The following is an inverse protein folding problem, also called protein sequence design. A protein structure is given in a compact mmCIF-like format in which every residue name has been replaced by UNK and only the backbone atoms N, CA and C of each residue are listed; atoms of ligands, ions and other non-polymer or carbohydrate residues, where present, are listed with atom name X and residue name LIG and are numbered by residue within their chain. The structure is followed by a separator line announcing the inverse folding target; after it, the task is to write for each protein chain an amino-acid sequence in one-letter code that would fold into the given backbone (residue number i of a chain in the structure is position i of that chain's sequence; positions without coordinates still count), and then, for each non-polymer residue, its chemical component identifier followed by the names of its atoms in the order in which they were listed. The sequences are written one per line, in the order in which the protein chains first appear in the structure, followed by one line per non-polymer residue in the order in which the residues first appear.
data_IF_477718582123
#
_entry.id   IF_477718582123
#
_cell.length_a   1.000
_cell.length_b   1.000
_cell.length_c   1.000
_cell.angle_alpha   90.00
_cell.angle_beta   90.00
_cell.angle_gamma   90.00
#
_symmetry.space_group_name_H-M   'P 1'
#
loop_
_entity.id
_entity.type
_entity.pdbx_description
1 polymer ?
#
# COMPACT_ATOMS: atom_id res chain seq x y z
N UNK A 1 -8.12 13.55 -29.00
CA UNK A 1 -8.52 14.06 -27.94
C UNK A 1 -8.82 12.47 -26.63
N UNK A 2 -7.83 12.88 -25.54
CA UNK A 2 -7.62 11.31 -24.89
C UNK A 2 -8.48 12.08 -23.63
N UNK A 3 -9.89 11.31 -23.45
CA UNK A 3 -10.44 11.85 -22.57
C UNK A 3 -9.82 11.95 -20.90
N UNK A 4 -9.44 12.46 -20.11
CA UNK A 4 -8.92 12.81 -19.01
C UNK A 4 -9.92 12.28 -18.08
N UNK A 5 -10.19 10.92 -18.14
CA UNK A 5 -11.35 10.42 -17.16
C UNK A 5 -10.60 10.67 -15.61
N UNK A 6 -11.35 11.69 -15.03
CA UNK A 6 -10.95 12.22 -13.57
C UNK A 6 -10.96 11.14 -13.11
N UNK A 7 -9.45 10.27 -12.12
CA UNK A 7 -9.56 9.50 -11.58
C UNK A 7 -10.08 9.88 -10.35
N UNK A 8 -11.38 9.79 -10.21
CA UNK A 8 -12.07 9.70 -9.09
C UNK A 8 -11.50 8.81 -7.67
N UNK A 9 -9.92 8.83 -7.69
CA UNK A 9 -9.35 7.51 -6.59
C UNK A 9 -8.28 8.21 -6.02
N UNK A 10 -8.15 7.96 -5.10
CA UNK A 10 -6.69 8.56 -4.62
C UNK A 10 -5.88 6.94 -4.48
N UNK A 11 -4.58 7.94 -4.77
CA UNK A 11 -3.29 6.75 -4.45
C UNK A 11 -2.30 7.28 -3.74
N UNK A 12 -1.45 5.90 -2.79
CA UNK A 12 -0.94 6.66 -2.53
C UNK A 12 0.14 5.90 -2.09
N UNK A 13 1.48 5.82 -2.60
CA UNK A 13 2.96 5.40 -2.14
C UNK A 13 3.83 5.56 -1.63
N UNK A 14 4.38 4.38 -0.92
CA UNK A 14 5.42 4.61 0.62
C UNK A 14 6.04 3.76 -0.06
N UNK A 15 7.68 4.72 -0.09
CA UNK A 15 8.81 3.62 -0.58
C UNK A 15 9.45 3.55 0.85
N UNK A 16 9.99 2.10 1.64
CA UNK A 16 10.90 1.86 2.40
C UNK A 16 12.35 1.56 1.80
N UNK A 17 13.15 2.51 2.58
CA UNK A 17 14.64 1.93 2.35
C UNK A 17 14.82 0.69 3.72
N UNK A 18 15.65 -0.21 3.18
CA UNK A 18 15.63 -1.22 3.89
C UNK A 18 17.20 -1.99 3.49
N UNK A 19 17.55 -2.63 4.11
CA UNK A 19 19.04 -3.63 3.89
C UNK A 19 18.21 -5.01 3.26
N UNK A 20 18.91 -4.95 2.28
CA UNK A 20 18.40 -6.44 1.20
C UNK A 20 17.92 -7.52 1.99
N UNK A 21 18.20 -7.65 2.56
CA UNK A 21 18.07 -9.04 3.82
C UNK A 21 16.84 -8.90 4.19
N UNK A 22 16.57 -7.86 4.42
CA UNK A 22 15.14 -7.30 4.98
C UNK A 22 13.91 -7.13 4.25
N UNK A 23 14.38 -7.22 3.07
CA UNK A 23 12.83 -7.75 1.63
C UNK A 23 12.17 -8.37 1.94
N UNK A 24 12.66 -9.46 1.65
CA UNK A 24 11.53 -10.64 1.79
C UNK A 24 10.37 -10.53 3.06
N UNK A 25 11.03 -9.87 4.28
CA UNK A 25 10.59 -10.10 5.56
C UNK A 25 9.17 -8.86 4.98
N UNK A 26 9.74 -7.54 5.07
CA UNK A 26 8.81 -6.35 4.46
C UNK A 26 7.80 -6.74 3.45
N UNK A 27 8.37 -7.69 2.33
CA UNK A 27 7.37 -7.81 1.40
C UNK A 27 6.38 -8.59 1.35
N UNK A 28 6.61 -9.68 2.23
CA UNK A 28 5.57 -10.56 3.10
C UNK A 28 4.90 -9.89 4.20
N UNK A 29 5.27 -9.00 4.68
CA UNK A 29 4.27 -8.26 5.93
C UNK A 29 3.43 -7.34 5.23
N UNK A 30 3.47 -6.91 4.01
CA UNK A 30 3.27 -5.50 2.92
C UNK A 30 1.87 -6.14 2.33
N UNK A 31 2.18 -7.51 1.74
CA UNK A 31 1.09 -8.52 1.09
C UNK A 31 0.04 -8.97 2.10
N UNK A 32 0.70 -9.47 3.22
CA UNK A 32 -0.28 -9.62 4.49
C UNK A 32 -1.15 -8.78 4.81
N UNK A 33 -0.96 -7.45 4.96
CA UNK A 33 -1.24 -6.36 5.01
C UNK A 33 -2.28 -5.88 3.94
N UNK A 34 -2.06 -6.00 2.71
CA UNK A 34 -2.65 -5.84 1.55
C UNK A 34 -3.71 -6.62 1.50
N UNK A 35 -3.74 -7.77 1.54
CA UNK A 35 -4.85 -8.88 1.93
C UNK A 35 -5.70 -8.46 2.96
N UNK A 36 -5.56 -8.42 4.16
CA UNK A 36 -5.94 -8.12 4.71
C UNK A 36 -7.06 -6.33 4.68
N UNK A 37 -6.76 -5.39 3.85
CA UNK A 37 -6.99 -4.51 3.82
C UNK A 37 -8.61 -4.25 2.63
N UNK A 38 -7.47 -5.83 1.44
CA UNK A 38 -8.67 -6.11 0.41
C UNK A 38 -10.16 -6.94 0.64
N UNK A 39 -9.96 -7.59 1.70
CA UNK A 39 -10.87 -8.17 2.59
C UNK A 39 -11.88 -7.27 3.35
N UNK A 40 -11.41 -6.06 3.99
CA UNK A 40 -11.88 -5.48 5.39
C UNK A 40 -12.37 -3.92 4.97
N UNK A 41 -11.62 -3.21 4.03
CA UNK A 41 -12.63 -1.92 3.53
C UNK A 41 -13.13 -1.54 2.11
N UNK A 42 -14.22 -1.14 2.51
CA UNK A 42 -15.23 -1.01 1.16
C UNK A 42 -14.74 -0.31 0.12
N UNK A 43 -14.04 0.64 0.50
CA UNK A 43 -12.67 1.81 -0.42
C UNK A 43 -11.33 1.43 -0.86
N UNK A 44 -11.57 0.00 -0.84
CA UNK A 44 -10.34 -0.42 -1.59
C UNK A 44 -10.28 -0.66 -3.18
N UNK A 45 -9.57 -0.09 -3.58
CA UNK A 45 -9.12 -0.42 -5.39
C UNK A 45 -7.99 -1.74 -5.87
N UNK A 46 -7.44 -1.10 -5.55
CA UNK A 46 -5.99 -2.39 -5.79
C UNK A 46 -4.72 -2.17 -5.13
N UNK A 47 -4.50 -3.11 -4.95
CA UNK A 47 -2.64 -3.09 -4.47
C UNK A 47 -1.30 -3.09 -5.24
N UNK A 48 0.20 -3.22 -4.96
CA UNK A 48 0.72 -3.94 -5.03
C UNK A 48 1.90 -3.23 -4.59
N UNK A 49 2.85 -4.74 -4.21
CA UNK A 49 3.96 -4.38 -3.69
C UNK A 49 5.09 -4.62 -4.46
N UNK A 50 6.23 -3.28 -4.74
CA UNK A 50 7.18 -3.63 -5.87
C UNK A 50 8.17 -3.51 -4.99
N UNK A 51 9.43 -4.27 -5.93
CA UNK A 51 10.71 -4.47 -4.98
C UNK A 51 11.75 -3.60 -6.21
N UNK A 52 12.64 -3.14 -5.67
CA UNK A 52 13.85 -2.87 -6.68
C UNK A 52 14.48 -3.38 -6.56
N UNK A 53 15.59 -4.02 -8.09
CA UNK A 53 16.35 -4.38 -7.76
C UNK A 53 17.32 -5.50 -7.28
N UNK A 54 17.73 -4.21 -6.83
CA UNK A 54 19.39 -3.72 -5.68
C UNK A 54 18.56 -4.70 -4.63
N UNK A 55 17.16 -4.94 -4.18
CA UNK A 55 17.31 -5.42 -3.36
C UNK A 55 16.62 -4.07 -1.71
N UNK A 56 17.10 -3.18 -1.99
CA UNK A 56 17.41 -2.07 -1.04
C UNK A 56 15.91 -1.24 -0.77
N UNK A 57 15.23 -1.21 -1.84
CA UNK A 57 13.73 -0.32 -2.11
C UNK A 57 12.62 -1.57 -2.12
N UNK A 58 11.36 -1.23 -1.17
CA UNK A 58 10.13 -1.64 -1.72
C UNK A 58 9.07 -0.18 -1.79
N UNK A 59 8.53 -0.57 -3.05
CA UNK A 59 7.33 0.14 -2.88
C UNK A 59 5.73 -0.32 -2.61
N UNK A 60 5.38 0.16 -2.06
CA UNK A 60 3.63 -0.05 -1.33
C UNK A 60 2.90 1.12 -2.64
N UNK A 61 2.11 0.67 -3.41
CA UNK A 61 1.32 0.95 -4.08
C UNK A 61 -0.07 0.51 -3.90
N UNK A 62 -0.70 1.46 -3.30
CA UNK A 62 -2.27 1.36 -2.40
C UNK A 62 -3.67 2.52 -3.58
N UNK A 63 -4.32 1.43 -3.61
CA UNK A 63 -5.04 3.07 -4.74
C UNK A 63 -6.20 2.74 -4.10
N UNK A 64 -7.30 3.45 -3.37
CA UNK A 64 -8.82 3.62 -3.08
C UNK A 64 -9.97 4.46 -3.52
N UNK A 65 -10.51 4.34 -3.36
CA UNK A 65 -11.96 4.91 -3.83
C UNK A 65 -11.89 6.36 -3.31
N UNK A 66 -11.66 6.87 -2.27
CA UNK A 66 -11.71 7.87 -1.50
C UNK A 66 -10.04 8.57 -0.85
N UNK A 67 -10.01 9.56 -0.21
CA UNK A 67 -8.63 10.23 0.38
C UNK A 67 -9.18 9.48 1.80
N UNK A 68 -10.30 10.02 2.34
CA UNK A 68 -10.80 9.49 3.39
C UNK A 68 -10.44 7.89 3.71
N UNK A 69 -11.19 6.99 3.18
CA UNK A 69 -10.57 5.46 2.83
C UNK A 69 -9.25 5.39 3.06
N UNK A 70 -8.10 5.62 2.50
CA UNK A 70 -7.20 5.95 2.65
C UNK A 70 -6.42 6.41 3.74
N UNK A 71 -6.98 7.18 4.31
CA UNK A 71 -6.46 7.84 5.57
C UNK A 71 -7.21 7.13 6.66
N UNK A 72 -8.43 5.93 6.76
CA UNK A 72 -8.94 5.32 7.53
C UNK A 72 -7.84 3.82 7.63
N UNK A 73 -7.31 3.64 6.26
CA UNK A 73 -7.05 2.35 6.68
C UNK A 73 -5.33 2.38 6.70
N UNK A 74 -4.64 4.28 6.93
CA UNK A 74 -3.94 4.35 7.34
C UNK A 74 -3.54 4.04 8.52
N UNK A 75 -4.55 4.95 9.63
CA UNK A 75 -4.54 4.80 11.23
C UNK A 75 -4.80 3.33 11.78
N UNK A 76 -5.77 2.40 10.71
CA UNK A 76 -5.82 1.25 11.17
C UNK A 76 -4.16 0.57 11.08
N UNK A 77 -3.09 0.89 10.14
CA UNK A 77 -2.00 0.30 10.15
C UNK A 77 -1.33 0.56 11.14
N UNK A 78 -1.02 1.84 11.89
CA UNK A 78 -0.59 2.05 12.81
C UNK A 78 -0.84 2.03 14.21
N UNK A 79 -2.01 1.56 14.39
CA UNK A 79 -2.80 1.00 15.69
C UNK A 79 -2.56 -0.53 15.84
N UNK A 80 -1.95 -1.28 14.70
CA UNK A 80 -1.08 -2.56 15.07
C UNK A 80 -0.08 -2.62 15.37
N UNK A 81 0.73 -1.51 15.27
CA UNK A 81 2.23 -1.75 15.70
C UNK A 81 2.70 -1.85 17.03
N UNK A 82 1.48 -1.70 17.92
CA UNK A 82 1.62 -1.57 19.39
C UNK A 82 1.51 -2.57 20.38
N UNK A 83 1.78 -3.39 20.84
CA UNK A 83 1.83 -4.67 21.97
C UNK A 83 3.70 -5.21 21.89
#
# INVERSE_FOLDING_TARGET
MQTCAKSHGFTQLIEFQIEPRQQSALVSALSEQTERLAQGHEGFLSASVQVSDDGRRVLNYLQWQTREDGDAAFNRLECEGGD
#
